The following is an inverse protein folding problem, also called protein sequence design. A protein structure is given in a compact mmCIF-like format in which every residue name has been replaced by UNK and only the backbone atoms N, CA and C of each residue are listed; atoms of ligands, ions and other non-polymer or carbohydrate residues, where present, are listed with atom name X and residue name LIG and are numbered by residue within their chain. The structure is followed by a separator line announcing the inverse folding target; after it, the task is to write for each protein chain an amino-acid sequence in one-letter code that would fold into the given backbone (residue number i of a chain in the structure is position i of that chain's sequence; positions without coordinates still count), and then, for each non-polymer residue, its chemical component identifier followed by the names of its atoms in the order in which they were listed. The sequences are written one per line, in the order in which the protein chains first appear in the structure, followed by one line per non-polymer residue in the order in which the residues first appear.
data_IF_127353948525
#
_entry.id   IF_127353948525
#
_cell.length_a   1.000
_cell.length_b   1.000
_cell.length_c   1.000
_cell.angle_alpha   90.00
_cell.angle_beta   90.00
_cell.angle_gamma   90.00
#
_symmetry.space_group_name_H-M   'P 1'
#
loop_
_entity.id
_entity.type
_entity.pdbx_description
1 polymer ?
#
# COMPACT_ATOMS: atom_id res chain seq x y z
N UNK A 1 7.85 25.79 -5.12
CA UNK A 1 8.34 24.85 -5.41
C UNK A 1 7.57 23.69 -4.06
N UNK A 2 6.91 22.39 -4.45
CA UNK A 2 6.27 21.25 -3.94
C UNK A 2 7.63 20.89 -2.98
N UNK A 3 7.33 20.53 -1.64
CA UNK A 3 7.78 20.26 -0.46
C UNK A 3 8.46 18.74 -1.16
N UNK A 4 9.58 18.23 -0.53
CA UNK A 4 9.83 16.86 -1.20
C UNK A 4 9.17 15.60 -0.73
N UNK A 5 8.21 15.31 0.45
CA UNK A 5 7.41 14.96 0.90
C UNK A 5 6.21 14.87 0.29
N UNK A 6 5.81 15.92 -0.23
CA UNK A 6 4.78 16.33 -1.01
C UNK A 6 4.85 15.16 -2.08
N UNK A 7 5.90 15.39 -3.16
CA UNK A 7 5.98 14.75 -4.25
C UNK A 7 6.25 13.37 -4.26
N UNK A 8 6.75 12.41 -2.77
CA UNK A 8 6.96 11.43 -2.47
C UNK A 8 5.47 10.65 -2.37
N UNK A 9 4.45 11.36 -1.82
CA UNK A 9 3.54 11.32 -1.56
C UNK A 9 2.72 11.02 -3.48
N UNK A 10 2.68 11.86 -4.11
CA UNK A 10 2.45 11.71 -5.46
C UNK A 10 2.61 10.70 -6.23
N UNK A 11 4.04 10.67 -5.82
CA UNK A 11 4.67 9.62 -6.65
C UNK A 11 4.00 7.86 -6.10
N UNK A 12 3.85 8.04 -5.13
CA UNK A 12 3.36 6.51 -4.57
C UNK A 12 2.04 5.94 -4.87
N UNK A 13 0.85 7.78 -5.06
CA UNK A 13 -0.44 7.87 -5.11
C UNK A 13 -0.45 7.20 -6.58
N UNK A 14 0.44 8.09 -7.17
CA UNK A 14 0.37 7.59 -8.60
C UNK A 14 0.20 6.13 -9.51
N UNK A 15 1.27 5.25 -8.51
CA UNK A 15 1.79 3.94 -8.55
C UNK A 15 0.56 3.30 -8.50
N UNK A 16 0.29 3.61 -7.00
CA UNK A 16 -1.23 2.44 -6.29
C UNK A 16 -2.76 2.63 -7.27
N UNK A 17 -2.30 4.23 -7.96
CA UNK A 17 -3.64 3.86 -8.58
C UNK A 17 -3.50 3.57 -10.22
N UNK A 18 -2.03 3.66 -10.64
CA UNK A 18 -1.99 2.73 -11.79
C UNK A 18 -2.03 1.49 -11.93
N UNK A 19 -1.44 1.08 -10.57
CA UNK A 19 -1.68 -0.63 -10.46
C UNK A 19 -3.12 -0.64 -10.23
N UNK A 20 -3.86 -0.17 -9.46
CA UNK A 20 -5.62 -0.90 -9.17
C UNK A 20 -6.03 -0.75 -10.55
N UNK A 21 -6.11 0.54 -11.56
CA UNK A 21 -6.75 0.80 -12.30
C UNK A 21 -6.60 -0.17 -13.27
N UNK A 22 -5.18 -0.57 -14.01
CA UNK A 22 -4.84 -2.07 -14.63
C UNK A 22 -5.89 -3.05 -14.01
N UNK A 23 -5.43 -3.28 -12.44
CA UNK A 23 -6.42 -4.56 -11.62
C UNK A 23 -7.54 -4.76 -11.90
N UNK A 24 -8.67 -3.65 -12.04
CA UNK A 24 -9.90 -3.36 -12.39
C UNK A 24 -9.90 -3.16 -10.77
N UNK A 25 -9.40 -2.55 -9.89
CA UNK A 25 -10.08 -2.62 -8.82
C UNK A 25 -10.19 -1.02 -8.59
N UNK A 26 -11.33 -0.41 -8.08
CA UNK A 26 -11.61 1.02 -7.66
C UNK A 26 -10.93 1.42 -6.11
N UNK A 27 -10.95 2.65 -6.04
CA UNK A 27 -10.31 3.16 -5.14
C UNK A 27 -10.86 4.27 -4.50
N UNK A 28 -11.06 4.35 -3.13
CA UNK A 28 -11.48 5.31 -2.27
C UNK A 28 -10.64 6.32 -1.39
N UNK A 29 -10.59 7.33 -1.08
CA UNK A 29 -9.94 7.74 -0.23
C UNK A 29 -10.82 8.85 0.48
N UNK A 30 -10.19 8.50 2.08
CA UNK A 30 -11.11 9.55 3.10
C UNK A 30 -11.11 11.06 2.87
N UNK A 31 -12.07 12.04 3.57
CA UNK A 31 -12.90 12.62 3.60
C UNK A 31 -11.64 13.68 4.87
N UNK A 32 -11.00 12.78 5.44
CA UNK A 32 -10.02 13.04 6.61
C UNK A 32 -8.77 12.19 7.22
N UNK A 33 -7.91 12.81 7.68
CA UNK A 33 -6.63 11.60 7.91
C UNK A 33 -7.51 10.76 9.37
N UNK A 34 -7.18 9.62 9.27
CA UNK A 34 -7.66 8.50 9.97
C UNK A 34 -6.36 7.18 10.24
N UNK A 35 -5.20 7.89 9.56
CA UNK A 35 -4.66 6.53 9.71
C UNK A 35 -4.90 5.71 8.83
N UNK A 36 -5.77 5.87 7.96
CA UNK A 36 -6.03 4.77 6.71
C UNK A 36 -6.00 6.19 5.26
N UNK A 37 -4.65 5.82 4.18
CA UNK A 37 -4.57 6.94 3.32
C UNK A 37 -5.49 6.83 1.81
N UNK A 38 -6.06 4.92 2.10
CA UNK A 38 -7.15 4.67 0.62
C UNK A 38 -7.99 3.29 1.11
N UNK A 39 -9.29 3.04 0.55
CA UNK A 39 -9.25 1.86 0.35
C UNK A 39 -9.79 1.12 -0.97
N UNK A 40 -9.36 -0.13 -0.97
CA UNK A 40 -9.60 -1.12 -2.15
C UNK A 40 -10.70 -1.90 -2.08
N UNK A 41 -11.57 -1.05 -3.34
CA UNK A 41 -13.27 -2.23 -3.29
C UNK A 41 -12.68 -2.92 -4.94
N UNK A 42 -13.37 -4.32 -4.55
CA UNK A 42 -13.53 -5.21 -6.02
C UNK A 42 -14.85 -4.47 -6.73
N UNK A 43 -14.96 -4.79 -7.93
CA UNK A 43 -16.30 -4.15 -8.56
C UNK A 43 -17.07 -5.44 -8.79
N UNK A 44 -18.10 -5.51 -8.34
CA UNK A 44 -19.45 -6.47 -8.79
C UNK A 44 -20.00 -5.76 -9.94
N UNK A 45 -20.50 -6.43 -10.89
CA UNK A 45 -21.31 -6.79 -11.97
C UNK A 45 -22.64 -7.08 -12.10
N UNK A 46 -23.59 -6.08 -12.55
CA UNK A 46 -25.04 -6.20 -12.80
C UNK A 46 -25.53 -5.67 -14.41
N UNK A 47 -26.02 -6.73 -15.39
CA UNK A 47 -25.59 -6.39 -16.37
C UNK A 47 -24.48 -5.58 -17.32
N UNK A 48 -24.66 -4.29 -17.13
CA UNK A 48 -23.34 -3.43 -17.62
C UNK A 48 -23.02 -2.51 -16.74
N UNK A 49 -24.06 -2.84 -15.78
CA UNK A 49 -23.24 -1.76 -14.39
C UNK A 49 -22.60 -2.13 -13.74
N UNK A 50 -21.66 -1.46 -13.30
CA UNK A 50 -20.48 -2.02 -12.78
C UNK A 50 -20.72 -1.36 -11.11
N UNK A 51 -20.44 -1.73 -9.68
CA UNK A 51 -20.51 -1.13 -8.19
C UNK A 51 -19.75 -1.53 -7.92
N UNK A 52 -19.06 -0.76 -6.36
CA UNK A 52 -18.54 -1.32 -5.59
C UNK A 52 -19.19 -2.87 -4.75
N UNK A 53 -18.50 -3.79 -4.44
CA UNK A 53 -18.80 -5.14 -3.96
C UNK A 53 -18.36 -4.51 -2.35
N UNK A 54 -19.25 -5.46 -1.31
CA UNK A 54 -18.64 -5.34 0.12
C UNK A 54 -17.86 -5.71 0.66
N UNK A 55 -16.66 -6.42 -0.32
CA UNK A 55 -14.87 -6.85 0.03
C UNK A 55 -14.60 -5.27 -0.11
N UNK A 56 -13.93 -4.85 0.65
CA UNK A 56 -12.85 -3.96 1.25
C UNK A 56 -11.63 -4.12 2.22
N UNK A 57 -10.62 -3.46 1.53
CA UNK A 57 -9.03 -3.29 1.96
C UNK A 57 -8.59 -2.08 2.07
N UNK A 58 -9.00 -1.70 3.50
CA UNK A 58 -8.04 -0.04 3.60
C UNK A 58 -6.34 -0.73 3.64
N UNK A 59 -5.97 0.36 3.19
CA UNK A 59 -4.10 0.77 3.54
C UNK A 59 -3.62 2.38 3.71
N UNK A 60 -2.26 1.83 4.32
CA UNK A 60 -1.68 2.89 4.78
C UNK A 60 -0.33 3.08 3.71
N UNK A 61 -0.23 4.36 3.13
CA UNK A 61 1.25 4.40 2.16
C UNK A 61 1.93 4.99 2.59
N UNK A 62 3.02 4.06 2.65
CA UNK A 62 4.48 5.01 2.98
C UNK A 62 5.25 4.83 1.78
N UNK A 63 6.08 5.98 1.81
CA UNK A 63 7.53 6.24 0.77
C UNK A 63 8.51 6.75 1.46
N UNK A 64 9.70 6.10 1.15
CA UNK A 64 11.07 6.22 2.01
C UNK A 64 12.13 5.87 0.68
N UNK A 65 13.32 6.71 1.05
CA UNK A 65 14.35 6.55 0.25
C UNK A 65 15.20 5.38 1.42
N UNK A 66 14.72 5.16 2.24
CA UNK A 66 15.75 4.67 3.89
C UNK A 66 15.09 3.45 3.90
N UNK A 67 14.93 2.20 2.61
CA UNK A 67 14.63 0.64 2.33
C UNK A 67 15.91 0.14 2.05
N UNK A 68 16.17 -0.72 3.02
CA UNK A 68 17.09 -1.60 2.17
C UNK A 68 16.64 -2.54 1.66
N UNK A 69 16.98 -2.48 0.58
CA UNK A 69 16.76 -3.65 -0.49
C UNK A 69 17.98 -5.01 0.06
N UNK A 70 17.33 -5.89 0.86
CA UNK A 70 18.01 -7.00 0.66
C UNK A 70 17.74 -8.48 -0.25
N UNK A 71 18.37 -9.48 -0.66
CA UNK A 71 18.52 -10.25 -1.25
C UNK A 71 16.44 -11.05 -1.36
N UNK A 72 16.59 -11.26 -0.16
CA UNK A 72 14.89 -11.66 0.49
C UNK A 72 14.07 -10.45 1.19
N UNK A 73 14.39 -9.59 1.17
CA UNK A 73 13.32 -8.79 2.24
C UNK A 73 13.78 -7.47 1.89
N UNK A 74 12.59 -6.28 2.13
CA UNK A 74 12.74 -4.97 2.25
C UNK A 74 13.13 -4.58 3.65
N UNK A 75 14.00 -4.43 4.32
CA UNK A 75 13.89 -3.68 5.32
C UNK A 75 13.69 -2.16 5.67
N UNK A 76 12.76 -1.88 6.73
CA UNK A 76 12.24 -0.87 6.67
C UNK A 76 11.99 -0.27 8.40
N UNK A 77 12.37 1.24 8.80
CA UNK A 77 12.31 1.12 10.34
C UNK A 77 10.73 1.79 10.22
N UNK A 78 9.48 1.36 10.39
CA UNK A 78 8.58 2.31 10.80
C UNK A 78 8.14 3.12 11.52
N UNK A 79 7.28 3.84 11.60
CA UNK A 79 7.09 4.67 12.91
C UNK A 79 6.28 3.84 14.21
N UNK A 80 6.55 3.66 15.06
CA UNK A 80 5.96 3.16 16.37
C UNK A 80 4.70 3.38 16.09
N UNK A 81 4.22 4.90 15.87
CA UNK A 81 2.42 4.90 16.20
C UNK A 81 1.65 4.27 14.87
N UNK A 82 1.88 4.18 14.09
CA UNK A 82 1.61 3.61 12.41
C UNK A 82 1.55 2.20 12.81
N UNK A 83 2.59 1.55 13.03
CA UNK A 83 3.13 0.35 12.95
C UNK A 83 1.86 -0.15 13.87
N UNK A 84 1.54 0.10 15.58
CA UNK A 84 0.90 -0.29 16.65
C UNK A 84 -0.97 0.16 15.61
N UNK A 85 -0.82 1.51 15.28
CA UNK A 85 -2.19 1.60 14.43
C UNK A 85 -2.86 0.78 13.87
N UNK A 86 -2.16 0.61 13.27
CA UNK A 86 -2.09 -0.59 11.81
C UNK A 86 -2.56 -2.44 12.35
N UNK A 87 -1.56 -2.79 13.96
CA UNK A 87 -1.86 -4.12 14.79
C UNK A 87 -3.32 -3.89 15.38
N UNK A 88 -3.72 -2.71 15.98
CA UNK A 88 -4.56 -2.59 16.48
C UNK A 88 -5.98 -2.69 15.81
N UNK A 89 -6.10 -1.77 14.55
CA UNK A 89 -6.95 -2.06 13.74
C UNK A 89 -7.14 -3.76 12.72
N UNK A 90 -6.16 -4.31 12.58
CA UNK A 90 -6.12 -5.53 12.26
C UNK A 90 -7.01 -6.67 13.68
N UNK A 91 -6.73 -6.38 15.12
CA UNK A 91 -7.21 -7.30 15.92
C UNK A 91 -8.83 -6.99 16.09
N UNK A 92 -9.14 -5.69 16.23
CA UNK A 92 -10.42 -5.22 16.05
C UNK A 92 -11.58 -5.60 15.15
N UNK A 93 -12.50 -6.06 15.65
CA UNK A 93 -13.87 -6.43 14.75
C UNK A 93 -14.57 -5.75 14.34
N UNK A 94 -14.26 -4.51 14.27
CA UNK A 94 -15.09 -3.45 13.88
C UNK A 94 -13.99 -2.37 13.09
N UNK A 95 -13.01 -2.89 12.17
CA UNK A 95 -12.83 -2.45 11.78
C UNK A 95 -12.28 -3.12 9.95
N UNK A 96 -12.28 -2.85 8.85
CA UNK A 96 -11.89 -3.39 7.59
C UNK A 96 -10.02 -3.45 7.75
N UNK A 97 -9.63 -5.13 7.47
CA UNK A 97 -8.38 -5.22 7.37
C UNK A 97 -7.68 -3.90 6.35
N UNK A 98 -6.31 -3.63 6.72
CA UNK A 98 -5.45 -2.39 6.52
C UNK A 98 -4.06 -2.87 6.46
N UNK A 99 -3.91 -2.86 4.95
CA UNK A 99 -2.06 -3.31 4.25
C UNK A 99 -1.42 -2.11 4.45
N UNK A 100 0.01 -2.44 5.40
CA UNK A 100 0.91 -1.50 5.12
C UNK A 100 1.16 -1.28 3.30
N UNK A 101 1.18 -0.14 3.23
CA UNK A 101 1.85 -0.26 1.41
C UNK A 101 3.30 0.73 1.74
N UNK A 102 4.54 0.32 0.66
CA UNK A 102 5.69 0.79 1.47
C UNK A 102 6.28 0.95 -0.43
N UNK A 103 6.03 2.43 -1.08
CA UNK A 103 7.01 2.64 -1.75
C UNK A 103 8.40 2.81 -1.39
N UNK A 104 9.50 2.10 -1.95
CA UNK A 104 11.15 2.03 -1.45
C UNK A 104 11.20 3.00 -2.91
N UNK A 105 11.86 4.17 -2.57
CA UNK A 105 12.47 5.02 -3.75
C UNK A 105 13.62 5.32 -3.95
N UNK A 106 14.65 5.70 -4.89
CA UNK A 106 15.83 5.59 -5.24
C UNK A 106 16.39 7.23 -4.54
N UNK A 107 17.92 7.29 -3.91
CA UNK A 107 17.97 8.35 -3.26
C UNK A 107 18.16 9.24 -3.96
N UNK A 108 18.57 9.04 -5.46
CA UNK A 108 18.63 9.96 -6.19
C UNK A 108 16.87 10.46 -6.42
N UNK A 109 17.01 11.75 -6.51
CA UNK A 109 15.62 12.23 -6.78
C UNK A 109 15.15 12.46 -8.11
N UNK A 110 16.12 12.59 -9.06
CA UNK A 110 16.19 12.81 -10.32
C UNK A 110 16.13 11.53 -11.38
N UNK A 111 16.40 10.29 -10.64
CA UNK A 111 15.81 8.88 -10.67
C UNK A 111 14.21 8.42 -10.70
N UNK A 112 13.71 9.18 -9.92
CA UNK A 112 12.01 9.42 -9.24
C UNK A 112 11.04 8.86 -10.33
N UNK A 113 11.41 9.67 -11.52
CA UNK A 113 10.32 9.65 -12.78
C UNK A 113 10.85 10.17 -13.88
N UNK A 114 10.74 9.09 -14.96
CA UNK A 114 11.31 9.72 -16.55
C UNK A 114 10.10 9.53 -17.26
N UNK A 115 9.66 10.15 -18.18
CA UNK A 115 8.77 10.50 -19.41
C UNK A 115 9.26 11.05 -20.35
N UNK A 116 9.18 10.02 -21.59
CA UNK A 116 10.04 10.31 -22.72
C UNK A 116 9.03 9.48 -24.06
N UNK A 117 8.93 9.89 -25.21
CA UNK A 117 7.80 9.20 -25.98
C UNK A 117 7.78 7.87 -25.80
N UNK A 118 8.31 6.96 -25.36
CA UNK A 118 8.08 5.70 -25.59
C UNK A 118 7.30 5.58 -24.01
N UNK A 119 7.26 6.27 -23.14
CA UNK A 119 6.01 5.94 -21.88
C UNK A 119 6.49 6.53 -21.06
N UNK A 120 6.03 6.15 -19.63
CA UNK A 120 6.17 7.00 -18.37
C UNK A 120 7.20 5.36 -17.45
N UNK A 121 8.23 5.94 -16.40
CA UNK A 121 8.57 5.26 -15.82
C UNK A 121 8.82 5.47 -14.13
N UNK A 122 7.47 4.75 -13.27
CA UNK A 122 7.83 5.38 -12.20
C UNK A 122 9.09 4.99 -11.50
N UNK A 123 10.14 5.22 -11.23
CA UNK A 123 10.87 4.62 -10.39
C UNK A 123 10.40 3.81 -8.52
N UNK A 124 11.14 3.18 -7.97
CA UNK A 124 11.23 2.29 -7.00
C UNK A 124 10.11 1.37 -6.71
N UNK A 125 10.06 0.17 -6.41
CA UNK A 125 9.41 -0.64 -5.90
C UNK A 125 7.93 -0.42 -4.77
N UNK A 126 7.18 -0.95 -5.24
CA UNK A 126 6.06 -0.70 -4.15
C UNK A 126 6.36 -2.05 -3.43
N UNK A 127 5.64 -2.18 -2.21
CA UNK A 127 5.52 -3.51 -1.41
C UNK A 127 4.50 -3.44 -0.74
N UNK A 128 3.62 -4.50 -0.15
CA UNK A 128 2.37 -4.51 0.84
C UNK A 128 2.93 -5.51 2.26
N UNK A 129 2.29 -4.90 3.05
CA UNK A 129 2.78 -5.98 4.80
C UNK A 129 1.40 -6.21 5.06
N UNK A 130 1.01 -7.28 5.60
CA UNK A 130 -0.27 -6.97 6.27
C UNK A 130 0.38 -8.06 8.00
N UNK A 131 0.83 -6.51 8.61
CA UNK A 131 1.73 -6.93 9.99
C UNK A 131 0.44 -7.85 10.88
N UNK A 132 0.87 -8.94 10.92
CA UNK A 132 0.46 -9.73 12.59
C UNK A 132 0.73 -10.13 13.94
N UNK A 133 1.87 -9.08 13.60
CA UNK A 133 2.91 -9.37 15.49
C UNK A 133 1.90 -8.22 16.01
N UNK A 134 2.17 -8.51 17.33
CA UNK A 134 1.84 -7.56 18.89
C UNK A 134 2.42 -6.27 18.83
N UNK A 135 1.34 -5.14 19.81
CA UNK A 135 1.90 -3.94 19.69
C UNK A 135 3.21 -3.76 20.51
N UNK A 136 4.21 -2.52 19.76
CA UNK A 136 5.32 -2.76 19.91
C UNK A 136 5.27 -1.55 21.60
N UNK A 137 5.73 -1.53 21.94
CA UNK A 137 6.66 -0.72 23.65
C UNK A 137 7.53 -0.06 23.27
N UNK A 138 8.07 0.71 21.87
CA UNK A 138 9.40 1.01 21.05
C UNK A 138 8.64 2.49 21.80
N UNK A 139 10.36 3.33 21.10
CA UNK A 139 9.89 4.75 21.53
C UNK A 139 9.51 5.54 20.21
N UNK A 140 10.12 4.65 19.28
CA UNK A 140 10.59 5.66 17.62
C UNK A 140 9.74 5.38 17.06
N UNK A 141 10.53 4.14 16.74
CA UNK A 141 9.91 2.87 15.05
C UNK A 141 10.03 1.25 15.57
N UNK A 142 9.82 0.33 14.71
CA UNK A 142 9.93 -0.86 14.71
C UNK A 142 10.42 -1.29 13.48
N UNK A 143 11.14 -2.16 13.23
CA UNK A 143 12.18 -2.78 12.11
C UNK A 143 11.06 -4.01 11.65
N UNK A 144 10.58 -3.50 10.55
CA UNK A 144 9.48 -4.27 9.64
C UNK A 144 10.67 -5.40 8.32
N UNK A 145 10.38 -6.20 7.93
CA UNK A 145 11.20 -7.34 7.20
C UNK A 145 10.22 -7.62 6.07
N UNK A 146 10.10 -7.10 4.54
CA UNK A 146 8.58 -7.19 3.83
C UNK A 146 9.38 -8.50 2.76
N UNK A 147 8.75 -9.17 2.76
CA UNK A 147 9.41 -9.89 1.63
C UNK A 147 9.17 -9.40 0.54
N UNK A 148 10.21 -9.84 -0.59
CA UNK A 148 10.33 -9.18 -1.84
C UNK A 148 9.34 -10.23 -3.00
N UNK A 149 8.92 -10.77 -2.46
CA UNK A 149 7.78 -11.81 -3.26
C UNK A 149 6.18 -11.17 -2.58
N UNK A 150 6.40 -9.72 -1.86
CA UNK A 150 5.08 -9.13 -1.36
C UNK A 150 4.92 -7.49 -2.56
N UNK A 151 5.67 -7.85 -3.44
CA UNK A 151 5.90 -6.71 -4.49
C UNK A 151 4.11 -6.54 -4.97
N UNK A 152 3.86 -4.99 -4.55
CA UNK A 152 2.43 -4.24 -5.00
C UNK A 152 2.47 -4.33 -6.57
N UNK A 153 1.91 -5.50 -7.11
CA UNK A 153 2.10 -5.85 -8.82
C UNK A 153 0.01 -5.89 -9.04
N UNK A 154 -0.37 -6.08 -9.90
CA UNK A 154 -1.65 -5.93 -10.23
C UNK A 154 -2.23 -7.46 -9.53
N UNK A 155 -1.54 -8.49 -10.04
CA UNK A 155 -1.47 -9.84 -9.51
C UNK A 155 -1.91 -9.50 -8.09
N UNK A 156 -0.86 -9.64 -7.58
CA UNK A 156 -1.13 -9.43 -5.93
C UNK A 156 -1.81 -8.42 -5.14
N UNK A 157 -2.35 -7.66 -6.10
CA UNK A 157 -3.77 -6.38 -5.65
C UNK A 157 -5.35 -7.42 -5.47
N UNK A 158 -5.23 -8.37 -6.61
CA UNK A 158 -6.37 -9.32 -7.05
C UNK A 158 -6.47 -10.51 -5.75
N UNK A 159 -5.50 -10.96 -5.44
CA UNK A 159 -5.50 -12.37 -4.71
C UNK A 159 -6.12 -12.03 -3.58
N UNK A 160 -5.50 -10.84 -2.61
CA UNK A 160 -6.48 -10.88 -1.51
C UNK A 160 -7.77 -10.01 -1.60
N UNK A 161 -8.49 -9.78 -2.68
CA UNK A 161 -9.85 -9.26 -2.92
C UNK A 161 -10.41 -10.45 -3.03
N UNK A 162 -9.79 -11.05 -3.50
CA UNK A 162 -10.82 -12.66 -4.08
C UNK A 162 -10.95 -13.70 -2.79
N UNK A 163 -9.81 -13.44 -2.52
CA UNK A 163 -9.71 -14.35 -0.70
C UNK A 163 -10.14 -14.04 0.12
N UNK A 164 -10.94 -12.63 -0.14
CA UNK A 164 -11.68 -11.98 1.18
C UNK A 164 -13.33 -12.48 0.77
N UNK A 165 -13.22 -12.48 -0.78
CA UNK A 165 -14.66 -12.90 -1.37
C UNK A 165 -14.69 -14.95 -1.10
N UNK A 166 -13.72 -16.18 -1.21
CA UNK A 166 -14.02 -17.02 -0.99
C UNK A 166 -13.88 -17.45 0.95
N UNK A 167 -13.44 -16.61 1.01
CA UNK A 167 -13.46 -16.63 2.93
C UNK A 167 -12.17 -17.32 3.67
N UNK A 168 -11.02 -17.06 2.79
CA UNK A 168 -9.75 -17.56 2.98
C UNK A 168 -8.89 -17.09 2.96
N UNK A 169 -9.39 -15.35 2.80
CA UNK A 169 -8.10 -14.84 3.48
C UNK A 169 -7.24 -15.24 5.28
N UNK A 170 -6.12 -14.71 5.25
CA UNK A 170 -5.77 -15.29 6.77
C UNK A 170 -4.50 -14.36 7.35
#
# INVERSE_FOLDING_TARGET
MLPQQQIEEFLSWSHIRAVAGYAGVSISIPDWDSGVDGTFRRLAVRGARRFPCGYALDFQLKASKNCQIEPEHIVYDLAVKTYNDLIIRRNSLQTIGCLLILKCLPHNSTQWIESNEYGLLLAGGCYWEYLQEEVSTNKESVRIRIARSQQFTPTALRNPLDQLETGTWR
#
